data_IF_045208519365
#
_entry.id   IF_045208519365
#
_cell.length_a   1.000
_cell.length_b   1.000
_cell.length_c   1.000
_cell.angle_alpha   90.00
_cell.angle_beta   90.00
_cell.angle_gamma   90.00
#
_symmetry.space_group_name_H-M   'P 1'
#
loop_
_entity.id
_entity.type
_entity.pdbx_description
1 polymer ?
#
# COMPACT_ATOMS: atom_id res chain seq x y z
N UNK A 1 30.17 -8.39 6.02
CA UNK A 1 30.17 -7.12 5.67
C UNK A 1 28.43 -6.76 4.96
N UNK A 2 27.93 -5.10 5.47
CA UNK A 2 26.96 -4.74 4.40
C UNK A 2 27.95 -4.25 3.65
N UNK A 3 28.04 -4.29 1.97
CA UNK A 3 28.75 -3.77 1.44
C UNK A 3 27.55 -2.85 0.48
N UNK A 4 28.20 -2.22 -0.33
CA UNK A 4 27.16 -1.08 -1.38
C UNK A 4 26.51 -2.17 -2.17
N UNK A 5 26.56 -2.98 -2.93
CA UNK A 5 25.98 -4.13 -3.58
C UNK A 5 24.89 -4.80 -2.59
N UNK A 6 24.89 -4.91 -1.70
CA UNK A 6 23.61 -5.45 -0.73
C UNK A 6 22.75 -4.32 -0.58
N UNK A 7 23.29 -2.87 -0.33
CA UNK A 7 22.11 -1.60 -0.43
C UNK A 7 21.55 -1.96 -1.71
N UNK A 8 22.60 -1.80 -2.64
CA UNK A 8 21.41 -1.80 -4.18
C UNK A 8 20.83 -2.42 -4.15
N UNK A 9 21.23 -4.03 -4.27
CA UNK A 9 19.91 -5.22 -4.09
C UNK A 9 18.32 -4.63 -3.29
N UNK A 10 18.83 -4.38 -1.89
CA UNK A 10 17.60 -4.27 -1.26
C UNK A 10 16.59 -2.92 -1.57
N UNK A 11 17.40 -1.80 -1.88
CA UNK A 11 16.81 -1.17 -2.51
C UNK A 11 15.85 -1.27 -3.16
N UNK A 12 16.64 -2.07 -4.63
CA UNK A 12 15.67 -2.12 -5.78
C UNK A 12 14.42 -3.17 -5.05
N UNK A 13 14.28 -4.17 -4.57
CA UNK A 13 13.31 -4.98 -3.73
C UNK A 13 12.20 -4.27 -3.36
N UNK A 14 12.89 -3.28 -2.66
CA UNK A 14 11.86 -2.22 -1.69
C UNK A 14 11.05 -1.72 -2.98
N UNK A 15 11.26 -1.32 -3.67
CA UNK A 15 10.97 -0.37 -5.39
C UNK A 15 10.11 -1.05 -5.80
N UNK A 16 10.31 -2.62 -6.18
CA UNK A 16 9.26 -3.51 -6.37
C UNK A 16 7.90 -3.68 -5.90
N UNK A 17 8.25 -4.04 -4.47
CA UNK A 17 7.48 -4.28 -3.35
C UNK A 17 6.35 -3.22 -3.29
N UNK A 18 7.08 -2.31 -3.16
CA UNK A 18 6.23 -0.65 -3.05
C UNK A 18 5.21 -0.85 -4.15
N UNK A 19 4.93 -1.27 -5.34
CA UNK A 19 3.80 -1.24 -6.13
C UNK A 19 3.13 -2.37 -6.31
N UNK A 20 2.95 -3.36 -5.10
CA UNK A 20 2.67 -4.73 -4.92
C UNK A 20 1.72 -4.18 -4.05
N UNK A 21 2.31 -3.11 -2.86
CA UNK A 21 1.72 -2.98 -1.79
C UNK A 21 0.36 -2.07 -1.93
N UNK A 22 0.43 -1.24 -3.36
CA UNK A 22 -1.16 -0.41 -3.13
C UNK A 22 -2.22 -1.81 -3.23
N UNK A 23 -2.13 -2.66 -4.57
CA UNK A 23 -2.76 -3.76 -4.84
C UNK A 23 -3.09 -4.96 -3.45
N UNK A 24 -2.21 -5.27 -2.09
CA UNK A 24 -2.32 -5.86 -1.38
C UNK A 24 -3.31 -5.18 -0.43
N UNK A 25 -2.86 -3.68 -0.16
CA UNK A 25 -4.05 -3.18 0.95
C UNK A 25 -5.49 -2.68 0.39
N UNK A 26 -5.69 -2.76 -1.16
CA UNK A 26 -7.04 -3.18 -1.95
C UNK A 26 -7.60 -4.66 -1.71
N UNK A 27 -6.90 -5.66 -1.66
CA UNK A 27 -7.36 -6.73 -1.56
C UNK A 27 -7.78 -7.02 0.27
N UNK A 28 -7.18 -6.77 1.08
CA UNK A 28 -7.42 -6.15 1.99
C UNK A 28 -8.57 -5.76 2.76
N UNK A 29 -9.35 -4.32 1.51
CA UNK A 29 -10.64 -4.04 1.94
C UNK A 29 -11.61 -4.90 1.49
N UNK A 30 -11.33 -5.64 0.24
CA UNK A 30 -12.25 -5.93 -0.71
C UNK A 30 -12.81 -7.39 -0.12
N UNK A 31 -11.85 -8.24 0.59
CA UNK A 31 -11.80 -9.87 1.33
C UNK A 31 -12.89 -9.51 2.25
N UNK A 32 -12.98 -8.60 3.23
CA UNK A 32 -13.93 -8.79 3.97
C UNK A 32 -15.52 -8.42 3.48
N UNK A 33 -15.63 -7.81 2.67
CA UNK A 33 -16.77 -7.60 1.52
C UNK A 33 -17.25 -8.59 0.91
N UNK A 34 -16.94 -9.96 0.74
CA UNK A 34 -17.41 -10.69 0.39
C UNK A 34 -17.94 -11.94 1.57
N UNK A 35 -17.03 -11.53 2.71
CA UNK A 35 -17.22 -12.20 4.10
C UNK A 35 -18.93 -11.80 4.41
N UNK A 36 -19.19 -10.20 4.44
CA UNK A 36 -19.82 -9.53 4.53
C UNK A 36 -21.88 -9.66 4.28
N UNK A 37 -21.16 -10.33 3.25
CA UNK A 37 -22.04 -11.10 2.27
C UNK A 37 -22.29 -12.45 2.29
N UNK A 38 -21.97 -12.83 2.91
CA UNK A 38 -22.18 -14.76 3.47
C UNK A 38 -21.51 -15.23 2.63
N UNK A 39 -20.25 -14.64 1.07
CA UNK A 39 -19.76 -15.80 0.28
C UNK A 39 -17.99 -15.58 0.83
N UNK A 40 -18.18 -16.78 1.84
CA UNK A 40 -16.73 -17.27 2.15
C UNK A 40 -15.70 -17.97 1.11
N UNK A 41 -16.67 -18.90 0.11
CA UNK A 41 -16.12 -19.64 -0.69
C UNK A 41 -15.70 -18.75 -1.76
N UNK A 42 -15.68 -17.74 -2.29
CA UNK A 42 -15.00 -17.03 -3.41
C UNK A 42 -13.48 -16.41 -2.64
N UNK A 43 -13.37 -15.95 -1.94
CA UNK A 43 -11.99 -15.42 -1.32
C UNK A 43 -10.99 -16.39 -0.77
N UNK A 44 -11.67 -17.59 -0.40
CA UNK A 44 -10.76 -19.01 -0.25
C UNK A 44 -10.20 -19.74 -1.68
N UNK A 45 -11.25 -19.83 -2.18
CA UNK A 45 -10.53 -20.42 -3.59
C UNK A 45 -9.65 -19.33 -4.46
N UNK A 46 -9.99 -17.93 -4.56
CA UNK A 46 -9.10 -17.05 -4.97
C UNK A 46 -7.41 -16.83 -4.00
N UNK A 47 -7.69 -16.87 -3.41
CA UNK A 47 -6.57 -16.95 -2.41
C UNK A 47 -5.63 -18.22 -2.94
N UNK A 48 -6.18 -19.51 -2.48
CA UNK A 48 -5.96 -20.82 -3.40
C UNK A 48 -5.07 -20.52 -4.74
N UNK A 49 -5.55 -19.79 -5.54
CA UNK A 49 -5.09 -19.92 -7.10
C UNK A 49 -4.07 -19.11 -6.81
N UNK A 50 -4.36 -17.88 -5.63
CA UNK A 50 -3.37 -16.76 -6.35
C UNK A 50 -1.92 -17.33 -5.29
N UNK A 51 -1.86 -18.42 -4.45
CA UNK A 51 -0.77 -19.13 -3.88
C UNK A 51 -0.11 -19.63 -5.13
N UNK A 52 -0.81 -20.65 -6.13
CA UNK A 52 -0.17 -21.53 -6.85
C UNK A 52 0.57 -20.33 -8.09
N UNK A 53 -0.24 -19.33 -8.37
CA UNK A 53 0.01 -18.38 -9.58
C UNK A 53 1.19 -17.42 -8.95
N UNK A 54 1.75 -16.94 -7.36
CA UNK A 54 2.70 -17.16 -6.95
C UNK A 54 3.64 -17.70 -6.70
N UNK A 55 3.43 -18.71 -6.66
CA UNK A 55 5.13 -19.81 -6.92
C UNK A 55 5.29 -20.25 -8.29
N UNK A 56 4.28 -20.36 -9.51
CA UNK A 56 5.04 -20.56 -10.47
C UNK A 56 5.06 -18.82 -11.01
N UNK A 57 5.18 -18.16 -10.87
CA UNK A 57 5.56 -16.55 -10.80
C UNK A 57 6.64 -16.56 -10.36
N UNK A 58 7.15 -16.94 -9.49
CA UNK A 58 8.33 -16.99 -8.40
C UNK A 58 9.47 -17.93 -9.53
N UNK A 59 8.43 -19.02 -9.63
CA UNK A 59 9.93 -20.19 -10.03
C UNK A 59 10.32 -19.35 -11.84
N UNK A 60 9.38 -18.78 -12.51
CA UNK A 60 9.51 -17.89 -14.08
C UNK A 60 10.42 -16.82 -13.49
N UNK A 61 10.39 -16.08 -12.44
CA UNK A 61 11.06 -14.17 -12.38
C UNK A 61 12.06 -14.76 -11.93
N UNK A 62 12.25 -15.89 -10.65
CA UNK A 62 13.64 -16.15 -10.37
C UNK A 62 14.53 -16.76 -11.00
N UNK A 63 14.08 -17.38 -11.97
CA UNK A 63 15.26 -17.60 -13.35
C UNK A 63 15.42 -16.07 -13.95
N UNK A 64 14.75 -15.73 -14.24
CA UNK A 64 15.22 -14.35 -15.27
C UNK A 64 15.50 -13.18 -14.18
N UNK A 65 15.42 -12.74 -13.01
CA UNK A 65 15.61 -11.34 -12.54
C UNK A 65 16.27 -11.96 -11.12
N UNK A 66 16.33 -12.91 -10.58
CA UNK A 66 17.00 -13.48 -9.48
C UNK A 66 15.97 -12.95 -8.32
N UNK A 67 16.75 -12.33 -7.28
CA UNK A 67 16.25 -11.76 -6.14
C UNK A 67 14.96 -10.75 -6.50
N UNK A 68 15.28 -10.15 -7.14
CA UNK A 68 14.37 -9.06 -7.83
C UNK A 68 12.79 -9.96 -8.16
N UNK A 69 13.06 -10.78 -8.83
CA UNK A 69 11.98 -11.80 -9.31
C UNK A 69 10.90 -11.85 -8.12
N UNK A 70 11.25 -12.01 -6.73
CA UNK A 70 10.40 -12.51 -6.00
C UNK A 70 9.71 -11.62 -5.57
N UNK A 71 9.99 -10.24 -5.93
CA UNK A 71 8.88 -8.64 -5.11
C UNK A 71 8.31 -8.72 -6.71
N UNK A 72 8.54 -8.99 -7.57
CA UNK A 72 7.71 -8.18 -8.35
C UNK A 72 6.89 -9.17 -8.48
N UNK A 73 7.21 -11.04 -8.78
CA UNK A 73 6.02 -12.08 -8.62
C UNK A 73 5.23 -11.62 -7.63
N UNK A 74 5.14 -11.37 -6.34
CA UNK A 74 4.33 -10.74 -5.42
C UNK A 74 3.40 -9.73 -6.18
N UNK A 75 4.20 -8.81 -6.46
CA UNK A 75 3.28 -7.38 -6.65
C UNK A 75 2.41 -7.63 -7.89
N UNK A 76 2.73 -8.90 -8.89
CA UNK A 76 1.81 -9.06 -10.41
C UNK A 76 0.73 -9.56 -9.57
N UNK A 77 1.20 -10.61 -8.69
CA UNK A 77 -0.19 -11.87 -7.99
C UNK A 77 -1.05 -11.05 -6.98
N UNK A 78 -0.56 -10.00 -6.42
CA UNK A 78 -1.16 -8.76 -5.19
C UNK A 78 -2.45 -8.41 -6.58
N UNK A 79 -1.63 -7.77 -7.73
CA UNK A 79 -2.52 -6.88 -8.82
C UNK A 79 -3.80 -7.88 -9.59
N UNK A 80 -3.72 -9.20 -9.65
CA UNK A 80 -4.24 -10.25 -10.66
C UNK A 80 -5.00 -10.38 -9.48
N UNK A 81 -5.24 -10.97 -8.11
CA UNK A 81 -5.87 -10.92 -7.10
C UNK A 81 -7.10 -9.88 -7.33
N UNK A 82 -6.51 -8.63 -7.28
CA UNK A 82 -7.20 -7.93 -6.73
C UNK A 82 -8.14 -7.27 -8.40
N UNK A 83 -7.63 -7.28 -9.54
CA UNK A 83 -8.37 -7.26 -10.39
C UNK A 83 -9.51 -8.78 -10.77
N UNK A 84 -9.27 -9.95 -10.10
CA UNK A 84 -10.42 -10.68 -9.93
C UNK A 84 -11.44 -10.63 -9.06
N UNK A 85 -10.94 -10.16 -7.47
CA UNK A 85 -12.11 -9.26 -6.68
C UNK A 85 -12.97 -8.32 -7.24
N UNK A 86 -12.23 -7.65 -7.70
CA UNK A 86 -12.95 -6.21 -8.26
C UNK A 86 -14.43 -6.49 -9.57
N UNK A 87 -13.32 -7.49 -10.33
CA UNK A 87 -14.67 -7.95 -11.56
C UNK A 87 -15.85 -8.64 -10.76
N UNK A 88 -15.75 -9.85 -9.84
CA UNK A 88 -16.30 -10.54 -9.12
C UNK A 88 -17.15 -9.52 -8.33
N UNK A 89 -16.71 -8.96 -7.59
CA UNK A 89 -17.75 -8.12 -6.91
C UNK A 89 -18.89 -6.68 -7.82
N UNK A 90 -18.41 -6.02 -8.94
CA UNK A 90 -18.92 -5.70 -10.18
C UNK A 90 -20.24 -6.79 -10.52
N UNK A 91 -19.67 -7.86 -10.94
CA UNK A 91 -20.50 -8.51 -11.26
C UNK A 91 -21.56 -9.14 -10.16
N UNK A 92 -21.25 -9.57 -9.13
CA UNK A 92 -21.85 -10.17 -7.78
C UNK A 92 -23.03 -8.98 -7.26
N UNK A 93 -22.63 -8.13 -7.00
CA UNK A 93 -22.97 -6.89 -6.03
C UNK A 93 -23.03 -5.38 -7.04
N UNK A 94 -23.80 -5.47 -7.90
CA UNK A 94 -23.93 -4.34 -8.97
C UNK A 94 -24.28 -2.98 -7.84
N UNK A 95 -25.39 -3.78 -6.87
CA UNK A 95 -26.02 -2.92 -5.94
C UNK A 95 -24.83 -1.87 -5.04
N UNK A 96 -23.59 -2.07 -5.26
CA UNK A 96 -22.09 -1.31 -4.40
C UNK A 96 -22.28 -0.14 -5.11
N UNK A 97 -22.72 0.88 -4.69
CA UNK A 97 -22.82 2.50 -5.59
C UNK A 97 -21.19 2.71 -5.81
N UNK A 98 -20.62 2.74 -6.73
CA UNK A 98 -19.19 3.32 -6.85
C UNK A 98 -19.08 4.81 -6.97
N UNK A 99 -20.06 5.76 -6.86
CA UNK A 99 -19.94 6.92 -6.97
C UNK A 99 -19.79 7.54 -5.81
N UNK A 100 -18.23 8.27 -5.83
CA UNK A 100 -17.22 8.61 -4.68
C UNK A 100 -15.58 8.05 -4.54
N UNK A 101 -16.00 6.39 -4.77
CA UNK A 101 -14.82 6.09 -4.75
C UNK A 101 -13.54 6.33 -5.41
N UNK A 102 -14.24 7.07 -6.61
CA UNK A 102 -13.06 7.40 -7.85
C UNK A 102 -12.64 8.74 -7.41
N UNK A 103 -13.32 9.44 -6.95
CA UNK A 103 -13.00 10.74 -6.44
C UNK A 103 -12.27 10.69 -5.14
N UNK A 104 -12.60 9.88 -4.09
CA UNK A 104 -11.50 9.45 -2.93
C UNK A 104 -9.91 9.37 -3.73
N UNK A 105 -10.54 8.12 -4.11
CA UNK A 105 -8.99 7.71 -4.87
C UNK A 105 -7.71 8.54 -5.47
N UNK A 106 -8.87 9.63 -6.36
CA UNK A 106 -7.92 10.47 -7.19
C UNK A 106 -7.82 12.02 -5.84
N UNK A 107 -8.57 11.87 -4.92
CA UNK A 107 -8.08 12.67 -3.49
C UNK A 107 -6.75 12.13 -2.80
N UNK A 108 -6.91 10.96 -2.46
CA UNK A 108 -5.74 10.15 -2.00
C UNK A 108 -4.25 10.27 -2.74
N UNK A 109 -4.32 9.92 -4.30
CA UNK A 109 -3.26 10.31 -4.89
C UNK A 109 -2.87 11.39 -5.53
N UNK A 110 -3.63 12.56 -5.16
CA UNK A 110 -3.14 13.69 -4.96
C UNK A 110 -2.39 14.41 -3.67
N UNK A 111 -2.79 13.98 -2.44
CA UNK A 111 -2.04 13.58 -1.18
C UNK A 111 -0.58 13.09 -1.26
N UNK A 112 -0.41 12.08 -1.77
CA UNK A 112 0.46 10.89 -2.21
C UNK A 112 1.82 11.81 -2.82
N UNK A 113 1.37 12.68 -3.69
CA UNK A 113 2.00 13.16 -4.81
C UNK A 113 2.56 14.23 -3.87
N UNK A 114 1.77 15.58 -3.10
CA UNK A 114 2.30 16.31 -2.24
C UNK A 114 3.03 15.68 -1.62
N UNK A 115 2.92 14.59 -0.55
CA UNK A 115 3.57 14.52 0.09
C UNK A 115 5.09 14.22 -0.52
N UNK A 116 5.17 13.77 -1.26
CA UNK A 116 6.40 12.63 -2.55
C UNK A 116 7.18 14.00 -2.39
N UNK A 117 6.40 15.41 -2.95
CA UNK A 117 7.43 16.48 -3.29
C UNK A 117 7.69 17.33 -2.05
N UNK A 118 7.21 17.71 -0.62
CA UNK A 118 7.04 17.79 0.37
C UNK A 118 8.69 17.09 0.97
N UNK A 119 8.46 15.72 0.88
CA UNK A 119 9.76 14.32 1.51
C UNK A 119 11.07 15.13 0.63
N UNK A 120 11.02 15.29 -0.78
CA UNK A 120 11.74 15.90 -1.58
C UNK A 120 12.49 16.74 -1.32
N UNK A 121 11.70 17.93 -0.96
CA UNK A 121 11.86 19.24 -0.53
C UNK A 121 12.83 19.16 0.86
N UNK A 122 12.10 18.68 1.65
CA UNK A 122 12.81 18.42 3.26
C UNK A 122 14.20 17.96 3.20
N UNK A 123 13.86 16.61 2.07
CA UNK A 123 15.52 16.56 1.71
C UNK A 123 16.95 16.80 1.39
N UNK A 124 16.28 18.20 0.44
CA UNK A 124 17.17 19.43 0.25
C UNK A 124 18.04 20.14 1.62
N UNK A 125 16.93 20.54 2.08
CA UNK A 125 17.04 21.76 3.44
C UNK A 125 17.81 20.99 4.49
N UNK A 126 17.63 19.89 4.32
CA UNK A 126 18.74 19.22 5.74
C UNK A 126 20.24 18.36 5.27
N UNK A 127 20.73 19.57 5.26
CA UNK A 127 22.49 18.38 5.06
C UNK A 127 23.18 18.12 5.95
N UNK A 128 22.47 16.77 6.51
CA UNK A 128 23.48 15.76 7.37
C UNK A 128 24.18 14.52 6.97
N UNK A 129 24.92 15.28 6.52
CA UNK A 129 26.20 13.58 5.96
C UNK A 129 26.68 12.91 6.79
N UNK A 130 26.58 12.96 7.80
CA UNK A 130 26.99 12.27 8.83
C UNK A 130 26.35 10.96 8.97
N UNK A 131 26.78 9.45 9.34
CA UNK A 131 26.55 8.33 9.34
C UNK A 131 25.02 8.30 10.31
N UNK A 132 25.68 9.03 11.24
CA UNK A 132 24.52 9.13 12.61
C UNK A 132 23.43 10.08 12.05
N UNK A 133 23.75 11.33 11.83
CA UNK A 133 22.81 12.15 10.78
C UNK A 133 21.83 11.86 9.61
N UNK A 134 22.58 10.64 8.85
CA UNK A 134 21.23 10.00 7.74
C UNK A 134 20.37 9.16 8.28
N UNK A 135 20.36 8.61 9.79
CA UNK A 135 19.60 8.29 10.43
C UNK A 135 18.40 8.94 11.18
N UNK A 136 18.87 9.92 11.42
CA UNK A 136 18.03 11.30 12.10
C UNK A 136 17.40 11.80 10.89
N UNK A 137 18.08 12.11 9.91
CA UNK A 137 17.52 12.56 9.08
C UNK A 137 16.13 12.30 8.48
N UNK A 138 16.23 10.69 7.92
CA UNK A 138 15.28 9.86 7.46
C UNK A 138 13.92 9.82 8.59
N UNK A 139 14.55 10.08 10.19
CA UNK A 139 13.37 9.80 11.17
C UNK A 139 12.79 11.21 10.94
N UNK A 140 13.26 11.66 10.69
CA UNK A 140 12.92 13.70 10.88
C UNK A 140 11.84 13.53 9.63
N UNK A 141 12.45 13.24 8.31
CA UNK A 141 11.60 12.96 7.30
C UNK A 141 10.21 12.29 7.49
N UNK A 142 10.41 11.32 7.82
CA UNK A 142 9.32 10.25 8.04
C UNK A 142 8.18 10.89 8.92
N UNK A 143 8.74 11.13 10.21
CA UNK A 143 7.44 12.44 11.07
C UNK A 143 7.17 13.78 10.40
N UNK A 144 8.22 14.60 9.68
CA UNK A 144 7.49 14.77 9.58
C UNK A 144 6.53 15.21 8.14
N UNK A 145 6.76 13.99 7.23
CA UNK A 145 5.77 13.76 6.31
C UNK A 145 4.78 13.13 6.96
N UNK A 146 4.82 12.05 7.75
CA UNK A 146 3.64 11.58 8.92
C UNK A 146 2.31 12.93 8.84
N UNK A 147 3.20 13.55 10.03
CA UNK A 147 2.52 15.04 10.63
C UNK A 147 1.64 15.93 9.14
N UNK A 148 2.54 16.51 8.01
CA UNK A 148 2.04 16.52 6.61
C UNK A 148 1.04 15.97 6.03
N UNK A 149 0.56 14.15 6.42
CA UNK A 149 -0.12 13.80 5.62
C UNK A 149 -1.50 13.74 6.57
N UNK A 150 -1.06 13.68 7.88
CA UNK A 150 -2.48 13.89 8.76
C UNK A 150 -3.00 15.45 8.40
N UNK A 151 -2.15 16.43 8.35
CA UNK A 151 -3.18 17.91 8.32
C UNK A 151 -3.38 18.12 6.84
N UNK A 152 -3.03 17.63 5.67
CA UNK A 152 -3.53 17.30 4.28
C UNK A 152 -4.55 16.54 4.29
N UNK A 153 -4.60 15.60 5.27
CA UNK A 153 -6.09 15.08 5.14
C UNK A 153 -7.35 15.30 5.85
N UNK A 154 -6.41 15.89 6.69
CA UNK A 154 -7.74 16.52 7.67
C UNK A 154 -8.40 17.49 6.49
N UNK A 155 -7.62 18.42 6.11
CA UNK A 155 -7.66 20.07 5.75
C UNK A 155 -8.68 19.65 4.10
N UNK A 156 -8.39 18.60 2.66
CA UNK A 156 -8.85 17.85 2.17
C UNK A 156 -10.66 17.27 2.27
N UNK A 157 -10.45 16.96 4.03
CA UNK A 157 -12.09 16.74 4.51
C UNK A 157 -12.03 15.41 4.00
N UNK A 158 -11.04 14.40 3.68
CA UNK A 158 -11.88 13.30 3.38
C UNK A 158 -12.81 12.61 4.60
N UNK A 159 -14.01 11.75 4.39
CA UNK A 159 -14.96 11.41 5.21
C UNK A 159 -14.43 10.55 6.11
N UNK A 160 -13.04 9.79 5.59
CA UNK A 160 -12.41 8.88 6.36
C UNK A 160 -11.80 8.85 7.39
N UNK A 161 -11.14 10.51 7.42
CA UNK A 161 -10.34 10.90 8.55
C UNK A 161 -11.18 10.91 9.93
N UNK A 162 -12.13 11.95 9.76
CA UNK A 162 -13.08 12.22 10.91
C UNK A 162 -13.75 11.04 11.61
N UNK A 163 -14.53 10.07 10.46
CA UNK A 163 -14.56 8.70 11.17
C UNK A 163 -13.65 7.94 11.95
N UNK A 164 -12.15 7.64 11.25
CA UNK A 164 -11.11 6.79 12.06
C UNK A 164 -11.11 7.68 13.90
N UNK A 165 -10.78 8.87 13.05
CA UNK A 165 -10.62 9.80 14.61
C UNK A 165 -12.03 9.55 15.76
N UNK A 166 -12.70 9.60 15.19
CA UNK A 166 -13.83 9.88 16.00
C UNK A 166 -14.33 8.03 16.35
N UNK A 167 -13.91 7.05 15.86
CA UNK A 167 -13.41 5.42 16.06
C UNK A 167 -13.03 5.02 17.12
N UNK A 168 -11.76 5.83 17.04
CA UNK A 168 -10.40 6.06 17.88
C UNK A 168 -10.44 6.50 19.41
N UNK A 169 -11.14 7.43 19.64
CA UNK A 169 -11.64 8.38 20.22
C UNK A 169 -12.81 7.73 21.01
N UNK A 170 -13.81 6.71 20.79
CA UNK A 170 -14.56 5.72 21.35
C UNK A 170 -14.20 4.87 21.70
N UNK A 171 -12.81 4.21 21.39
CA UNK A 171 -12.09 3.26 21.64
C UNK A 171 -11.44 3.45 22.86
N UNK A 172 -11.06 4.49 22.55
CA UNK A 172 -10.54 4.76 23.86
C UNK A 172 -11.39 5.61 25.02
N UNK A 173 -12.30 5.99 25.05
CA UNK A 173 -13.46 6.31 26.15
C UNK A 173 -14.11 5.22 26.72
N UNK A 174 -13.80 3.81 26.12
CA UNK A 174 -14.46 2.75 26.43
C UNK A 174 -13.46 2.16 27.47
N UNK A 175 -12.14 2.30 27.55
CA UNK A 175 -11.28 1.67 28.79
C UNK A 175 -11.41 2.75 30.12
#
# INVERSE_FOLDING_TARGET
>A
AFDQQAVWMSSQALIFYSLGLLFYSMNQVLTPLFYARGDTRTPVILAAIMVGLNISLNFVLMQFLQHRGLALSTSITAFVNYLILIHLIHKRFPQIDNNGVMFNLLKSVLIAIAIYFFAVYLRKLIPLDSKTGLILKSAVIASLSFLFFYLAGLLVHLSYMKEATQNLCKRLRRK
#
